data_IF_854527482319
#
_entry.id   IF_854527482319
#
_cell.length_a   1.000
_cell.length_b   1.000
_cell.length_c   1.000
_cell.angle_alpha   90.00
_cell.angle_beta   90.00
_cell.angle_gamma   90.00
#
_symmetry.space_group_name_H-M   'P 1'
#
loop_
_entity.id
_entity.type
_entity.pdbx_description
1 polymer ?
#
# COMPACT_ATOMS: atom_id res chain seq x y z
N UNK A 1 15.82 9.17 22.63
CA UNK A 1 14.52 9.29 22.00
C UNK A 1 14.17 7.57 22.04
N UNK A 2 13.42 7.32 22.44
CA UNK A 2 12.73 6.44 22.75
C UNK A 2 12.15 5.70 21.23
N UNK A 3 12.92 4.94 20.55
CA UNK A 3 12.72 4.47 19.46
C UNK A 3 11.29 3.13 20.02
N UNK A 4 10.15 3.67 19.57
CA UNK A 4 8.87 2.65 19.77
C UNK A 4 9.35 1.15 19.38
N UNK A 5 9.31 -0.35 20.07
CA UNK A 5 9.89 -1.36 19.45
C UNK A 5 8.69 -1.50 18.69
N UNK A 6 9.19 -2.11 17.80
CA UNK A 6 8.53 -2.60 16.32
C UNK A 6 8.03 -3.86 16.89
N UNK A 7 6.16 -4.02 17.23
CA UNK A 7 5.71 -5.70 17.93
C UNK A 7 6.33 -6.60 17.11
N UNK A 8 6.12 -8.28 17.60
CA UNK A 8 6.54 -8.97 16.22
C UNK A 8 5.37 -9.58 16.01
N UNK A 9 4.13 -8.78 16.49
CA UNK A 9 2.72 -9.39 16.36
C UNK A 9 1.79 -8.40 15.82
N UNK A 10 0.64 -8.54 14.91
CA UNK A 10 -0.23 -7.30 14.58
C UNK A 10 -1.76 -7.93 14.45
N UNK A 11 -2.51 -7.04 14.39
CA UNK A 11 -3.58 -7.13 13.23
C UNK A 11 -3.63 -7.06 12.18
N UNK A 12 -4.35 -7.65 11.19
CA UNK A 12 -4.28 -8.14 10.06
C UNK A 12 -5.67 -8.63 9.22
N UNK A 13 -5.70 -8.55 8.06
CA UNK A 13 -7.13 -8.96 7.45
C UNK A 13 -6.21 -10.70 6.72
N UNK A 14 -5.89 -11.87 6.97
CA UNK A 14 -5.09 -12.58 6.16
C UNK A 14 -6.00 -13.54 5.13
N UNK A 15 -5.62 -13.79 4.18
CA UNK A 15 -5.93 -14.63 2.93
C UNK A 15 -5.16 -16.27 3.57
N UNK A 16 -5.63 -17.19 3.73
CA UNK A 16 -5.10 -18.57 3.64
C UNK A 16 -5.30 -19.44 2.19
N UNK A 17 -6.47 -19.31 1.44
CA UNK A 17 -7.18 -19.98 0.45
C UNK A 17 -7.60 -18.79 -0.61
N UNK A 18 -8.16 -19.15 -1.77
CA UNK A 18 -8.73 -18.94 -2.61
C UNK A 18 -10.28 -19.17 -2.66
N UNK A 19 -11.63 -18.26 -2.54
CA UNK A 19 -12.57 -19.01 -2.31
C UNK A 19 -13.45 -17.63 -2.25
N UNK A 20 -14.97 -17.86 -2.39
CA UNK A 20 -15.96 -16.90 -2.01
C UNK A 20 -15.39 -15.60 -0.91
N UNK A 21 -14.81 -16.61 0.19
CA UNK A 21 -14.51 -16.16 1.73
C UNK A 21 -13.07 -16.23 2.23
N UNK A 22 -12.67 -15.95 1.07
CA UNK A 22 -10.93 -15.91 1.59
C UNK A 22 -10.13 -15.31 2.87
N UNK A 23 -10.97 -14.63 3.65
CA UNK A 23 -10.68 -13.39 4.20
C UNK A 23 -10.85 -13.43 5.49
N UNK A 24 -9.83 -13.40 6.67
CA UNK A 24 -10.12 -13.98 7.75
C UNK A 24 -9.20 -12.88 8.82
N UNK A 25 -10.01 -12.27 9.64
CA UNK A 25 -9.37 -11.57 10.72
C UNK A 25 -8.78 -12.46 11.54
N UNK A 26 -7.15 -12.02 11.67
CA UNK A 26 -6.19 -12.32 12.19
C UNK A 26 -5.58 -11.03 13.24
N UNK A 27 -5.80 -11.59 14.71
CA UNK A 27 -4.83 -10.69 16.05
C UNK A 27 -3.48 -10.63 16.26
N UNK A 28 -2.81 -11.84 15.94
CA UNK A 28 -1.79 -12.55 15.64
C UNK A 28 -0.88 -12.55 14.44
N UNK A 29 -1.24 -12.04 13.48
CA UNK A 29 0.05 -11.77 12.42
C UNK A 29 1.49 -11.33 12.74
N UNK A 30 2.58 -12.08 11.96
CA UNK A 30 4.01 -11.69 12.18
C UNK A 30 3.96 -10.45 11.95
N UNK A 31 4.97 -9.56 12.04
CA UNK A 31 5.20 -8.17 11.74
C UNK A 31 6.59 -8.38 11.35
N UNK A 32 6.94 -8.42 10.08
CA UNK A 32 8.41 -7.68 9.01
C UNK A 32 9.27 -7.23 10.17
N UNK A 33 10.52 -7.89 10.41
CA UNK A 33 11.70 -7.19 11.44
C UNK A 33 12.30 -6.79 10.38
N UNK A 34 13.21 -5.07 10.73
CA UNK A 34 14.01 -4.54 9.95
C UNK A 34 15.09 -5.32 9.30
N UNK A 35 15.81 -5.90 9.73
CA UNK A 35 16.60 -7.11 9.17
C UNK A 35 16.20 -8.07 8.17
N UNK A 36 14.82 -8.42 8.03
CA UNK A 36 14.07 -9.12 7.00
C UNK A 36 14.01 -8.25 5.44
N UNK A 37 13.93 -7.00 5.23
CA UNK A 37 13.97 -6.03 4.27
C UNK A 37 14.92 -5.72 3.59
N UNK A 38 14.31 -6.09 2.68
CA UNK A 38 14.82 -5.98 1.04
C UNK A 38 15.81 -4.78 0.55
N UNK A 39 16.00 -4.99 -0.52
CA UNK A 39 16.40 -3.45 -0.89
C UNK A 39 15.42 -2.83 -1.34
N UNK A 40 15.71 -1.28 -1.48
CA UNK A 40 14.63 -0.42 -1.63
C UNK A 40 13.22 -0.36 -0.73
N UNK A 41 13.61 -1.19 0.14
CA UNK A 41 12.20 -1.72 1.02
C UNK A 41 12.24 -0.64 2.54
N UNK A 42 10.98 -0.17 3.04
CA UNK A 42 10.85 0.16 4.13
C UNK A 42 9.67 -0.58 4.73
N UNK A 43 9.38 -0.62 6.28
CA UNK A 43 8.78 -0.85 6.99
C UNK A 43 7.67 0.10 7.59
N UNK A 44 6.68 0.12 7.06
CA UNK A 44 5.92 1.75 7.61
C UNK A 44 4.58 0.93 8.95
N UNK A 45 4.46 1.53 9.76
CA UNK A 45 3.47 1.91 10.46
C UNK A 45 1.92 2.42 9.77
N UNK A 46 1.22 1.53 9.09
CA UNK A 46 -0.30 1.93 8.53
C UNK A 46 -1.11 2.54 9.50
N UNK A 47 -1.32 4.10 8.89
CA UNK A 47 -2.31 4.66 9.77
C UNK A 47 -3.83 4.43 8.72
N UNK A 48 -3.81 4.43 7.53
CA UNK A 48 -5.07 4.07 6.51
C UNK A 48 -4.67 3.51 5.39
N UNK A 49 -5.46 2.74 4.90
CA UNK A 49 -5.32 1.93 4.06
C UNK A 49 -6.92 2.33 3.09
N UNK A 50 -6.73 2.00 1.37
CA UNK A 50 -7.44 2.43 0.65
C UNK A 50 -8.01 0.93 0.04
N UNK A 51 -8.74 0.68 -0.14
CA UNK A 51 -9.83 -0.20 -0.64
C UNK A 51 -10.30 -0.22 -1.93
N UNK A 52 -9.61 -1.63 -2.45
CA UNK A 52 -9.89 -1.24 -4.25
C UNK A 52 -10.48 -2.66 -4.84
N UNK A 53 -11.45 -2.46 -5.91
CA UNK A 53 -12.11 -3.90 -6.40
C UNK A 53 -11.44 -4.85 -6.69
N UNK A 54 -9.52 -4.75 -6.87
CA UNK A 54 -8.82 -5.37 -7.08
C UNK A 54 -8.59 -6.37 -5.87
N UNK A 55 -8.81 -6.05 -4.50
CA UNK A 55 -8.41 -6.74 -3.14
C UNK A 55 -9.05 -7.79 -3.27
N UNK A 56 -10.94 -7.60 -3.27
CA UNK A 56 -11.68 -8.90 -3.94
C UNK A 56 -11.41 -9.86 -4.46
N UNK A 57 -11.15 -9.23 -5.74
CA UNK A 57 -10.15 -10.12 -7.00
C UNK A 57 -9.07 -10.78 -7.02
N UNK A 58 -8.36 -10.38 -5.95
CA UNK A 58 -7.20 -11.33 -5.56
C UNK A 58 -7.59 -12.08 -4.66
N UNK A 59 -8.41 -12.16 -3.83
CA UNK A 59 -9.36 -13.05 -2.68
C UNK A 59 -9.75 -14.34 -3.85
N UNK A 60 -10.78 -14.05 -4.52
CA UNK A 60 -11.52 -15.07 -5.16
C UNK A 60 -10.80 -15.62 -5.90
N UNK A 61 -9.92 -15.43 -6.55
CA UNK A 61 -9.57 -16.06 -7.89
C UNK A 61 -7.79 -16.25 -7.50
N UNK A 62 -6.69 -15.61 -6.88
CA UNK A 62 -5.71 -15.13 -6.94
C UNK A 62 -4.88 -14.95 -8.39
N UNK A 63 -6.38 -14.02 -8.94
CA UNK A 63 -5.41 -13.91 -10.65
C UNK A 63 -3.94 -13.71 -10.51
N UNK A 64 -3.47 -12.65 -9.58
CA UNK A 64 -2.01 -12.28 -10.05
C UNK A 64 -1.23 -13.03 -8.90
N UNK A 65 -1.56 -14.12 -8.70
CA UNK A 65 -0.93 -15.17 -8.24
C UNK A 65 0.08 -14.75 -7.16
N UNK A 66 -0.16 -14.22 -6.33
CA UNK A 66 0.46 -13.84 -4.91
C UNK A 66 0.43 -15.06 -4.18
N UNK A 67 1.90 -14.92 -3.02
CA UNK A 67 2.04 -15.91 -2.15
C UNK A 67 0.62 -16.08 -1.36
N UNK A 68 0.53 -17.21 -0.68
CA UNK A 68 -0.16 -17.76 0.69
C UNK A 68 0.64 -18.68 1.35
N UNK A 69 0.00 -18.69 2.71
CA UNK A 69 -0.78 -17.37 3.39
C UNK A 69 -0.55 -15.94 3.19
N UNK A 70 -1.12 -14.35 3.14
CA UNK A 70 -0.55 -13.55 2.94
C UNK A 70 -1.85 -12.39 3.19
N UNK A 71 -1.64 -11.05 3.27
CA UNK A 71 -2.71 -10.13 3.15
C UNK A 71 -2.83 -9.18 1.77
N UNK A 72 -3.64 -8.63 2.06
CA UNK A 72 -4.28 -8.54 0.81
C UNK A 72 -4.06 -6.52 1.25
N UNK A 73 -4.59 -5.75 -0.29
CA UNK A 73 -4.45 -3.99 -0.27
C UNK A 73 -3.35 -3.96 -0.42
N UNK A 74 -3.27 -2.64 -0.93
CA UNK A 74 -1.66 -2.04 -1.70
C UNK A 74 -1.82 -0.55 -1.49
N UNK A 75 -2.56 0.20 -1.23
CA UNK A 75 -2.70 1.52 -0.89
C UNK A 75 -2.55 1.66 0.33
N UNK A 76 -1.34 2.42 0.81
CA UNK A 76 -0.79 2.72 1.96
C UNK A 76 -0.94 4.16 1.91
N UNK A 77 -0.94 4.49 3.72
CA UNK A 77 -0.75 5.97 4.30
C UNK A 77 -0.15 5.54 5.71
N UNK A 78 0.73 5.91 6.12
CA UNK A 78 1.72 6.09 7.31
C UNK A 78 2.90 6.40 7.76
N UNK A 79 3.51 6.16 8.54
CA UNK A 79 4.48 6.64 9.14
C UNK A 79 5.73 5.44 8.95
N UNK A 80 7.37 5.43 8.48
CA UNK A 80 8.38 4.67 8.74
C UNK A 80 8.88 4.86 9.92
N UNK A 81 8.79 3.34 9.83
CA UNK A 81 9.34 2.38 11.39
C UNK A 81 10.94 2.09 10.97
N UNK A 82 11.32 1.65 9.74
CA UNK A 82 12.37 1.18 9.53
C UNK A 82 12.88 1.01 8.10
N UNK A 83 13.73 0.82 7.78
CA UNK A 83 14.39 1.56 6.48
C UNK A 83 15.34 0.63 5.73
N UNK A 84 15.62 -0.53 4.87
CA UNK A 84 16.54 -0.93 4.43
C UNK A 84 18.22 -0.01 3.81
N UNK A 85 19.39 -0.68 4.09
CA UNK A 85 20.35 0.39 4.24
C UNK A 85 20.57 1.26 3.39
N UNK A 86 20.30 0.74 1.82
CA UNK A 86 20.09 1.54 0.55
C UNK A 86 19.14 2.86 0.14
N UNK A 87 18.18 2.77 1.12
CA UNK A 87 17.05 3.93 1.38
C UNK A 87 17.50 4.79 1.83
N UNK A 88 17.49 6.05 0.47
CA UNK A 88 18.25 7.41 1.04
C UNK A 88 17.40 8.07 0.62
N UNK A 89 15.94 8.66 0.38
CA UNK A 89 14.87 9.27 0.04
C UNK A 89 14.26 9.29 1.38
N UNK A 90 13.91 8.23 2.28
CA UNK A 90 13.45 8.21 3.25
C UNK A 90 14.52 7.96 4.08
N UNK A 91 13.57 8.23 5.53
CA UNK A 91 14.12 8.43 6.98
C UNK A 91 12.83 7.79 8.06
N UNK A 92 13.16 6.87 8.94
CA UNK A 92 12.43 6.73 9.90
C UNK A 92 11.74 7.60 10.48
N UNK A 93 10.07 8.15 10.44
CA UNK A 93 9.36 8.92 10.97
C UNK A 93 8.73 9.83 9.93
N UNK A 94 9.36 9.55 9.13
CA UNK A 94 8.52 9.88 7.64
C UNK A 94 7.38 9.71 7.53
N UNK A 95 5.95 10.67 7.39
CA UNK A 95 4.80 10.01 6.94
C UNK A 95 5.06 10.02 5.67
N UNK A 96 3.86 9.01 4.71
CA UNK A 96 4.07 8.12 3.52
C UNK A 96 2.84 8.10 2.82
N UNK A 97 2.77 8.18 1.52
CA UNK A 97 1.65 7.35 1.08
C UNK A 97 1.97 7.14 -0.76
N UNK A 98 1.21 5.89 -0.95
CA UNK A 98 1.55 5.56 -1.56
C UNK A 98 0.79 4.19 -2.35
N UNK A 99 1.07 3.75 -3.08
CA UNK A 99 0.67 2.49 -3.46
C UNK A 99 1.56 0.97 -3.55
N UNK A 100 1.26 -0.07 -3.38
CA UNK A 100 2.43 -1.39 -3.30
C UNK A 100 1.91 -1.71 -5.11
N UNK A 101 3.26 -2.35 -5.37
CA UNK A 101 2.45 -3.59 -6.32
C UNK A 101 1.63 -4.51 -5.80
N UNK A 102 0.93 -4.93 -6.57
CA UNK A 102 0.28 -6.63 -6.32
C UNK A 102 0.57 -7.85 -5.50
N UNK A 103 2.13 -7.47 -6.13
CA UNK A 103 2.96 -8.92 -5.72
C UNK A 103 3.41 -8.61 -4.02
N UNK A 104 3.79 -6.94 -4.10
CA UNK A 104 4.02 -6.95 -2.57
C UNK A 104 2.35 -6.13 -1.49
N UNK A 105 1.74 -6.55 -2.04
CA UNK A 105 -0.14 -6.50 -1.38
C UNK A 105 0.27 -6.52 0.35
N UNK A 106 -0.32 -6.14 0.99
CA UNK A 106 -0.53 -6.35 3.06
C UNK A 106 -0.68 -5.01 3.19
N UNK A 107 -1.47 -4.29 2.39
CA UNK A 107 -1.90 -2.94 3.54
C UNK A 107 -3.16 -3.04 4.49
N UNK A 108 -3.99 -4.03 4.21
CA UNK A 108 -4.87 -4.63 5.63
C UNK A 108 -4.38 -5.30 6.66
N UNK A 109 -2.99 -4.34 7.28
CA UNK A 109 -2.18 -4.84 8.54
C UNK A 109 -1.98 -3.83 9.37
N UNK A 110 -1.28 -3.72 10.06
CA UNK A 110 -1.23 -2.51 11.28
C UNK A 110 0.79 -1.92 10.69
N UNK A 111 1.33 -2.85 10.27
CA UNK A 111 3.00 -2.85 9.81
C UNK A 111 3.19 -3.40 8.44
N UNK A 112 3.30 -2.57 7.55
CA UNK A 112 3.14 -3.21 5.81
C UNK A 112 4.59 -2.47 5.56
N UNK A 113 5.41 -3.56 4.52
CA UNK A 113 6.36 -3.54 3.60
C UNK A 113 5.99 -2.84 2.70
N UNK A 114 6.86 -1.76 2.40
CA UNK A 114 6.89 -0.90 0.89
C UNK A 114 8.04 -0.73 0.12
N UNK A 115 8.01 -1.32 -1.03
CA UNK A 115 9.09 -0.57 -1.44
C UNK A 115 8.87 0.81 -1.96
N UNK A 116 9.71 1.98 -1.70
CA UNK A 116 10.19 3.11 -1.48
C UNK A 116 9.92 3.97 -2.76
N UNK A 117 10.27 3.23 -3.73
CA UNK A 117 10.05 3.69 -5.19
C UNK A 117 8.55 4.14 -5.41
N UNK A 118 7.62 3.48 -4.81
CA UNK A 118 6.15 3.60 -5.04
C UNK A 118 5.47 4.20 -3.89
N UNK A 119 6.02 5.23 -3.64
CA UNK A 119 5.95 5.93 -2.42
C UNK A 119 6.31 7.54 -1.65
N UNK A 120 5.53 8.20 -1.50
CA UNK A 120 5.94 9.83 -1.33
C UNK A 120 5.62 10.26 0.01
N UNK A 121 6.75 11.66 0.19
CA UNK A 121 6.38 11.86 1.50
C UNK A 121 4.78 12.55 1.58
N UNK A 122 4.29 12.38 2.61
CA UNK A 122 3.24 13.05 3.00
C UNK A 122 3.15 14.32 2.75
N UNK A 123 2.89 15.72 2.38
CA UNK A 123 2.45 16.44 2.30
C UNK A 123 1.39 17.00 3.69
N UNK A 124 2.43 18.50 3.81
CA UNK A 124 1.80 18.87 5.23
C UNK A 124 -0.13 19.43 4.40
N UNK A 125 -0.64 19.16 5.72
CA UNK A 125 -2.08 19.17 5.26
C UNK A 125 -2.46 18.25 4.62
N UNK A 126 -2.18 17.14 3.98
CA UNK A 126 -2.89 16.07 3.54
C UNK A 126 -2.87 15.17 4.65
N UNK A 127 -4.66 14.43 5.18
CA UNK A 127 -4.73 13.42 6.18
C UNK A 127 -4.05 11.94 5.57
N UNK A 128 -4.25 11.14 6.45
CA UNK A 128 -3.56 9.92 6.08
C UNK A 128 -4.45 8.92 5.29
N UNK A 129 -5.92 9.53 5.43
CA UNK A 129 -6.92 8.96 4.62
C UNK A 129 -7.26 9.74 3.66
N UNK A 130 -6.34 10.29 3.13
CA UNK A 130 -6.92 11.33 2.01
C UNK A 130 -6.15 10.53 1.04
N UNK A 131 -4.45 10.65 1.87
CA UNK A 131 -3.13 9.98 1.40
C UNK A 131 -3.64 8.57 0.71
N UNK A 132 -4.63 7.83 1.70
CA UNK A 132 -4.67 6.41 1.52
C UNK A 132 -5.97 6.07 0.17
N UNK A 133 -6.48 7.06 0.01
CA UNK A 133 -7.62 7.31 -0.85
C UNK A 133 -6.99 7.50 -2.37
N UNK A 134 -5.70 8.37 -2.41
CA UNK A 134 -5.08 9.06 -3.95
C UNK A 134 -4.49 7.45 -4.43
N UNK A 135 -3.52 6.87 -3.55
CA UNK A 135 -2.76 5.58 -3.82
C UNK A 135 -2.73 5.17 -5.41
N UNK A 136 -3.70 4.03 -5.53
CA UNK A 136 -3.98 3.44 -6.92
C UNK A 136 -5.18 4.43 -7.80
N UNK A 137 -6.01 4.64 -6.61
CA UNK A 137 -6.90 5.33 -7.97
C UNK A 137 -7.23 6.40 -8.57
N UNK A 138 -5.86 7.29 -7.88
CA UNK A 138 -5.04 8.08 -8.96
C UNK A 138 -4.04 8.13 -9.99
N UNK A 139 -3.17 7.01 -9.37
CA UNK A 139 -2.48 6.45 -10.99
C UNK A 139 -2.98 5.79 -11.82
N UNK A 140 -4.38 4.87 -11.62
CA UNK A 140 -5.47 5.14 -13.02
C UNK A 140 -6.16 6.27 -13.48
N UNK A 141 -6.20 6.91 -12.78
CA UNK A 141 -7.14 8.11 -13.14
C UNK A 141 -5.85 9.18 -14.05
N UNK A 142 -4.77 9.24 -13.65
CA UNK A 142 -3.78 9.90 -14.30
C UNK A 142 -3.47 9.07 -15.47
N UNK A 143 -3.40 8.02 -15.51
CA UNK A 143 -2.91 7.10 -16.47
C UNK A 143 -3.78 6.64 -17.81
N UNK A 144 -4.97 6.51 -17.37
CA UNK A 144 -5.90 7.41 -18.27
C UNK A 144 -6.49 8.45 -18.87
N UNK A 145 -5.71 10.08 -18.40
CA UNK A 145 -5.55 10.91 -19.19
C UNK A 145 -4.58 11.32 -19.56
N UNK A 146 -3.08 10.97 -18.86
CA UNK A 146 -2.20 10.86 -19.84
C UNK A 146 -2.08 10.44 -21.11
N UNK A 147 -2.37 8.81 -21.17
CA UNK A 147 -2.64 8.16 -22.27
C UNK A 147 -3.05 8.75 -23.54
N UNK A 148 -4.29 9.62 -23.39
CA UNK A 148 -4.62 10.69 -24.68
C UNK A 148 -4.28 12.29 -24.77
N UNK A 149 -3.11 12.65 -23.84
CA UNK A 149 -3.25 13.73 -23.43
C UNK A 149 -2.97 14.39 -24.75
N UNK A 150 -2.45 14.41 -25.58
CA UNK A 150 -1.84 15.21 -26.84
C UNK A 150 -3.29 15.05 -27.85
N UNK A 151 -4.52 14.55 -27.35
CA UNK A 151 -5.83 15.05 -27.63
C UNK A 151 -6.24 16.01 -26.77
N UNK A 152 -6.10 15.89 -25.55
CA UNK A 152 -6.41 17.07 -24.26
C UNK A 152 -5.80 18.37 -24.38
N UNK A 153 -6.84 19.24 -25.24
CA UNK A 153 -6.73 20.61 -25.20
C UNK A 153 -7.59 21.53 -24.08
N UNK A 154 -6.99 22.65 -23.66
CA UNK A 154 -7.89 23.61 -23.55
C UNK A 154 -9.34 23.59 -23.24
N UNK A 155 -10.58 23.76 -22.92
CA UNK A 155 -11.64 23.16 -23.00
C UNK A 155 -12.65 21.40 -24.13
N UNK A 156 -11.11 21.36 -24.09
CA UNK A 156 -12.18 19.78 -24.20
C UNK A 156 -12.69 19.09 -23.11
N UNK A 157 -13.94 18.50 -23.87
CA UNK A 157 -14.54 17.77 -22.69
C UNK A 157 -14.29 16.26 -22.91
N UNK A 158 -14.49 15.62 -21.79
CA UNK A 158 -14.49 14.25 -21.98
C UNK A 158 -15.23 13.41 -21.13
N UNK A 159 -15.86 12.49 -21.38
CA UNK A 159 -17.05 11.66 -21.04
C UNK A 159 -16.35 10.65 -20.49
N UNK A 160 -16.65 10.18 -18.90
CA UNK A 160 -16.03 9.58 -18.03
C UNK A 160 -16.95 8.47 -17.20
N UNK A 161 -16.89 7.54 -17.85
CA UNK A 161 -18.00 6.57 -17.42
C UNK A 161 -17.70 5.64 -16.00
N UNK A 162 -18.49 5.51 -15.05
CA UNK A 162 -18.25 4.89 -13.58
C UNK A 162 -18.74 3.47 -13.59
#
# INVERSE_FOLDING_TARGET
>A
MCTSQIPTKQRALVWENVGDKPFEFSTNAPVKQPNELKNNQALVQVFASGLNPLDSKLGSSNWAHVELPGVPGIDISGKIVAVANDVTDFKIGDEIFGSNTVKLCGAFQEYAVINTDYFIKKPQGVTHEQGAALGLSYLCAFDGLHHVQDKLKAGATIFVPG
#
